data_IF_067055880745
#
_entry.id   IF_067055880745
#
_cell.length_a   1.000
_cell.length_b   1.000
_cell.length_c   1.000
_cell.angle_alpha   90.00
_cell.angle_beta   90.00
_cell.angle_gamma   90.00
#
_symmetry.space_group_name_H-M   'P 1'
#
loop_
_entity.id
_entity.type
_entity.pdbx_description
1 polymer ?
#
# COMPACT_ATOMS: atom_id res chain seq x y z
N UNK A 1 -34.34 -8.70 -15.97
CA UNK A 1 -33.98 -9.42 -15.03
C UNK A 1 -32.20 -9.46 -15.00
N UNK A 2 -31.51 -8.98 -16.48
CA UNK A 2 -29.87 -8.67 -16.04
C UNK A 2 -29.65 -7.34 -16.00
N UNK A 3 -30.44 -6.19 -15.92
CA UNK A 3 -30.30 -4.93 -15.41
C UNK A 3 -30.77 -4.39 -14.47
N UNK A 4 -31.32 -5.32 -13.13
CA UNK A 4 -31.16 -5.26 -12.04
C UNK A 4 -30.17 -5.85 -11.09
N UNK A 5 -29.40 -6.90 -12.02
CA UNK A 5 -28.23 -7.62 -11.58
C UNK A 5 -27.29 -6.49 -12.26
N UNK A 6 -27.37 -5.63 -12.74
CA UNK A 6 -26.23 -4.86 -13.35
C UNK A 6 -26.26 -3.19 -12.39
N UNK A 7 -27.48 -3.11 -11.70
CA UNK A 7 -27.83 -1.89 -11.18
C UNK A 7 -27.42 -1.79 -9.91
N UNK A 8 -27.09 -3.31 -9.26
CA UNK A 8 -26.68 -3.79 -8.08
C UNK A 8 -25.76 -3.83 -8.06
N UNK A 9 -24.94 -4.30 -8.87
CA UNK A 9 -23.79 -4.39 -8.62
C UNK A 9 -22.44 -2.91 -8.97
N UNK A 10 -23.41 -2.14 -9.88
CA UNK A 10 -23.13 -1.07 -9.71
C UNK A 10 -23.03 0.14 -8.62
N UNK A 11 -24.29 -0.17 -7.99
CA UNK A 11 -24.79 0.26 -6.46
C UNK A 11 -23.55 0.05 -5.65
N UNK A 12 -23.43 -1.58 -5.40
CA UNK A 12 -22.71 -1.94 -4.48
C UNK A 12 -21.25 -1.92 -4.79
N UNK A 13 -20.59 -1.84 -6.21
CA UNK A 13 -19.81 -0.60 -6.16
C UNK A 13 -19.20 0.33 -6.18
N UNK A 14 -20.66 1.41 -6.09
CA UNK A 14 -19.99 2.50 -5.77
C UNK A 14 -20.76 2.98 -4.25
N UNK A 15 -20.97 2.16 -3.69
CA UNK A 15 -21.04 1.55 -2.26
C UNK A 15 -19.92 1.39 -1.53
N UNK A 16 -18.84 0.53 -2.30
CA UNK A 16 -17.95 0.09 -1.95
C UNK A 16 -16.73 1.35 -2.36
N UNK A 17 -16.88 1.98 -3.17
CA UNK A 17 -16.29 3.32 -3.74
C UNK A 17 -16.27 4.48 -2.91
N UNK A 18 -17.86 4.88 -2.46
CA UNK A 18 -18.02 5.86 -2.02
C UNK A 18 -17.82 5.65 -0.47
N UNK A 19 -17.45 4.42 0.35
CA UNK A 19 -17.00 3.91 1.58
C UNK A 19 -15.38 4.44 1.27
N UNK A 20 -14.78 4.09 0.38
CA UNK A 20 -13.11 4.61 0.24
C UNK A 20 -13.40 6.65 -0.32
N UNK A 21 -14.66 7.17 -0.84
CA UNK A 21 -13.85 8.47 -1.14
C UNK A 21 -14.72 9.97 0.20
N UNK A 22 -15.01 9.47 1.31
CA UNK A 22 -14.70 10.59 2.07
C UNK A 22 -14.49 9.90 3.29
N UNK A 23 -13.36 9.51 4.10
CA UNK A 23 -12.51 9.28 5.15
C UNK A 23 -13.41 10.53 6.06
N UNK A 24 -13.53 10.27 7.14
CA UNK A 24 -13.69 11.71 7.93
C UNK A 24 -12.24 11.65 8.37
N UNK A 25 -11.70 13.07 8.45
CA UNK A 25 -10.36 12.91 9.00
C UNK A 25 -10.24 13.85 9.83
N UNK A 26 -9.36 13.55 10.90
CA UNK A 26 -9.25 13.69 12.42
C UNK A 26 -7.92 14.96 12.25
N UNK A 27 -7.70 15.68 13.18
CA UNK A 27 -6.57 16.51 13.21
C UNK A 27 -5.90 16.34 14.19
N UNK A 28 -4.57 16.09 14.57
CA UNK A 28 -3.71 16.17 15.79
C UNK A 28 -2.95 17.00 15.60
N UNK A 29 -2.44 17.61 17.03
CA UNK A 29 -0.83 17.97 17.20
C UNK A 29 -0.31 17.72 18.18
N UNK A 30 1.07 17.11 18.13
CA UNK A 30 1.57 16.57 18.71
C UNK A 30 3.22 16.33 18.49
N UNK A 31 3.95 16.64 19.57
CA UNK A 31 5.66 16.84 19.74
C UNK A 31 6.08 15.36 19.10
N UNK A 32 5.51 14.83 19.64
CA UNK A 32 6.03 12.97 19.04
C UNK A 32 5.04 12.30 18.34
N UNK A 33 4.68 12.10 17.11
CA UNK A 33 3.59 11.81 16.42
C UNK A 33 3.25 10.15 16.51
N UNK A 34 4.59 9.28 16.73
CA UNK A 34 4.71 7.67 17.44
C UNK A 34 3.98 7.79 18.67
N UNK A 35 4.29 8.11 19.28
CA UNK A 35 3.23 8.54 20.83
C UNK A 35 1.89 8.63 20.79
N UNK A 36 1.48 9.34 19.42
CA UNK A 36 -0.04 9.38 19.67
C UNK A 36 -0.52 8.21 18.90
N UNK A 37 0.16 7.95 17.89
CA UNK A 37 -0.26 6.48 17.21
C UNK A 37 -0.05 5.73 18.46
N UNK A 38 0.55 5.36 18.88
CA UNK A 38 0.74 4.29 20.33
C UNK A 38 -0.44 4.18 21.35
N UNK A 39 -0.42 5.08 21.55
CA UNK A 39 -1.86 5.84 22.32
C UNK A 39 -3.61 5.60 21.72
N UNK A 40 -3.36 5.78 20.55
CA UNK A 40 -4.23 5.77 19.90
C UNK A 40 -4.58 4.41 19.65
N UNK A 41 -3.71 3.69 19.46
CA UNK A 41 -4.20 1.82 19.16
C UNK A 41 -4.01 1.18 20.59
N UNK A 42 -3.32 1.74 21.43
CA UNK A 42 -3.39 1.46 22.93
C UNK A 42 -5.32 1.13 23.53
N UNK A 43 -5.95 2.40 23.11
CA UNK A 43 -7.12 2.59 23.64
C UNK A 43 -8.18 1.71 22.70
N UNK A 44 -7.97 1.20 22.07
CA UNK A 44 -8.79 0.08 21.22
C UNK A 44 -8.17 -1.41 22.14
N UNK A 45 -7.22 -1.39 23.21
CA UNK A 45 -7.33 -2.94 23.98
C UNK A 45 -8.54 -2.13 25.08
N UNK A 46 -9.53 -1.59 25.14
CA UNK A 46 -10.79 -1.48 25.74
C UNK A 46 -12.03 -1.81 24.61
N UNK A 47 -12.51 -2.84 25.38
CA UNK A 47 -13.96 -3.14 24.27
C UNK A 47 -14.75 -2.39 24.26
N UNK A 48 -14.96 -1.36 25.51
CA UNK A 48 -16.05 -0.24 25.33
C UNK A 48 -15.55 0.59 24.46
N UNK A 49 -14.14 0.73 23.81
CA UNK A 49 -14.43 1.84 22.77
C UNK A 49 -14.38 1.30 21.44
N UNK A 50 -13.66 -0.10 21.55
CA UNK A 50 -13.75 -1.27 20.21
C UNK A 50 -15.37 -1.29 19.78
N UNK A 51 -16.35 -1.22 20.90
CA UNK A 51 -17.91 -1.25 20.79
C UNK A 51 -18.60 0.17 20.03
N UNK A 52 -17.92 1.17 20.76
CA UNK A 52 -18.44 2.18 20.05
C UNK A 52 -17.49 2.65 18.77
N UNK A 53 -16.44 2.64 18.51
CA UNK A 53 -15.69 2.53 17.22
C UNK A 53 -16.58 1.41 16.27
N UNK A 54 -16.85 0.22 16.38
CA UNK A 54 -18.04 -0.59 15.44
C UNK A 54 -19.17 0.41 14.85
N UNK A 55 -19.79 0.63 16.28
CA UNK A 55 -21.23 1.54 16.20
C UNK A 55 -21.33 2.93 15.46
N UNK A 56 -19.85 3.78 15.37
CA UNK A 56 -19.56 4.87 14.43
C UNK A 56 -19.49 4.29 13.28
N UNK A 57 -18.71 3.22 12.48
CA UNK A 57 -18.26 2.86 11.52
C UNK A 57 -20.14 2.30 11.29
N UNK A 58 -20.73 1.19 11.59
CA UNK A 58 -22.07 0.68 10.89
C UNK A 58 -23.07 1.80 10.82
N UNK A 59 -22.91 3.17 11.37
CA UNK A 59 -23.85 4.41 11.39
C UNK A 59 -23.19 4.93 9.92
N UNK A 60 -22.03 5.00 9.61
CA UNK A 60 -21.65 5.33 8.27
C UNK A 60 -22.00 4.54 7.15
N UNK A 61 -21.79 3.13 7.32
CA UNK A 61 -21.98 2.12 6.53
C UNK A 61 -22.98 0.47 6.92
N UNK A 62 -24.09 1.52 6.69
CA UNK A 62 -25.42 0.20 7.71
C UNK A 62 -25.27 -0.97 6.92
N UNK A 63 -25.25 -2.27 8.03
CA UNK A 63 -25.50 -3.40 7.42
C UNK A 63 -26.37 -4.19 8.29
N UNK A 64 -27.57 -4.72 8.02
CA UNK A 64 -28.17 -4.90 8.89
C UNK A 64 -28.16 -6.35 9.32
N UNK A 65 -26.81 -7.08 8.72
CA UNK A 65 -26.34 -8.32 9.61
C UNK A 65 -25.64 -8.20 10.85
N UNK A 66 -25.35 -6.72 10.85
CA UNK A 66 -24.37 -6.78 11.96
C UNK A 66 -25.45 -6.38 13.30
N UNK A 67 -25.35 -7.07 13.85
CA UNK A 67 -26.26 -7.18 15.38
C UNK A 67 -25.61 -6.85 16.55
N UNK A 68 -26.25 -5.84 17.61
CA UNK A 68 -25.83 -5.61 18.93
C UNK A 68 -25.06 -6.88 19.60
N UNK A 69 -25.18 -7.94 19.37
CA UNK A 69 -24.60 -9.21 20.07
C UNK A 69 -22.95 -9.56 18.87
N UNK A 70 -23.29 -9.34 17.69
CA UNK A 70 -22.12 -9.34 16.48
C UNK A 70 -21.27 -8.20 16.70
N UNK A 71 -21.48 -6.96 17.05
CA UNK A 71 -21.05 -5.98 17.76
C UNK A 71 -19.98 -6.11 19.23
N UNK A 72 -20.52 -6.52 20.21
CA UNK A 72 -19.98 -7.22 21.21
C UNK A 72 -18.77 -8.10 20.94
N UNK A 73 -19.26 -8.84 20.10
CA UNK A 73 -18.24 -10.38 19.60
C UNK A 73 -17.02 -9.81 19.10
N UNK A 74 -17.35 -9.07 18.13
CA UNK A 74 -16.10 -8.01 17.44
C UNK A 74 -15.12 -7.49 18.01
N UNK A 75 -15.91 -6.26 19.21
CA UNK A 75 -15.29 -5.22 19.96
C UNK A 75 -14.40 -6.49 20.43
N UNK A 76 -15.07 -7.37 21.61
CA UNK A 76 -14.03 -7.72 22.33
C UNK A 76 -13.07 -8.81 21.50
N UNK A 77 -13.20 -9.32 20.32
CA UNK A 77 -12.04 -9.76 19.29
C UNK A 77 -10.71 -8.99 18.93
N UNK A 78 -11.73 -7.43 18.81
CA UNK A 78 -10.69 -6.37 18.49
C UNK A 78 -10.09 -6.39 19.03
N UNK A 79 -10.51 -5.49 20.28
CA UNK A 79 -9.36 -5.60 21.83
C UNK A 79 -8.52 -6.34 22.26
N UNK A 80 -8.88 -8.03 21.80
CA UNK A 80 -7.67 -9.06 22.14
C UNK A 80 -6.52 -8.92 21.03
N UNK A 81 -7.26 -8.99 19.62
CA UNK A 81 -5.47 -8.47 18.71
C UNK A 81 -5.41 -7.82 18.53
N UNK A 82 -5.44 -5.85 19.29
CA UNK A 82 -4.83 -5.07 19.37
C UNK A 82 -3.63 -5.32 20.86
N UNK A 83 -4.29 -6.09 21.62
CA UNK A 83 -3.36 -5.90 22.89
C UNK A 83 -2.26 -7.27 21.95
N UNK A 84 -2.77 -7.79 21.22
CA UNK A 84 -1.69 -9.50 21.50
C UNK A 84 -0.42 -8.62 19.94
N UNK A 85 -0.75 -7.12 18.88
CA UNK A 85 -0.30 -6.57 18.18
C UNK A 85 1.05 -5.41 18.72
N UNK A 86 0.32 -4.77 19.99
CA UNK A 86 1.24 -4.46 20.87
C UNK A 86 2.16 -4.71 21.45
N UNK A 87 1.57 -6.17 22.02
CA UNK A 87 2.94 -6.95 22.50
C UNK A 87 4.11 -7.15 21.86
N UNK A 88 4.19 -7.37 20.83
CA UNK A 88 4.99 -7.97 19.86
C UNK A 88 5.68 -6.33 19.28
N UNK A 89 4.57 -5.28 19.05
CA UNK A 89 5.25 -3.91 18.58
C UNK A 89 6.26 -3.50 19.94
N UNK A 90 5.95 -3.64 20.83
CA UNK A 90 6.80 -3.18 21.71
C UNK A 90 7.49 -4.04 22.82
N UNK A 91 7.84 -5.26 22.04
CA UNK A 91 8.82 -6.05 22.41
C UNK A 91 10.21 -6.11 22.37
N UNK A 92 11.36 -5.65 23.97
CA UNK A 92 12.24 -5.65 22.98
C UNK A 92 13.20 -6.47 22.56
N UNK A 93 13.47 -6.05 21.28
CA UNK A 93 14.35 -7.07 20.26
C UNK A 93 15.91 -6.50 20.35
N UNK A 94 16.90 -6.97 20.63
CA UNK A 94 18.39 -6.92 20.73
C UNK A 94 19.22 -7.37 19.98
N UNK A 95 18.06 -7.96 18.37
CA UNK A 95 19.06 -8.79 17.34
C UNK A 95 17.84 -8.69 16.26
N UNK A 96 18.64 -8.38 14.76
CA UNK A 96 17.62 -8.14 14.05
C UNK A 96 16.70 -9.19 13.49
N UNK A 97 17.30 -10.93 13.77
CA UNK A 97 16.29 -11.57 13.93
C UNK A 97 15.12 -11.58 14.66
N UNK A 98 15.30 -11.19 16.21
CA UNK A 98 13.90 -11.05 16.94
C UNK A 98 13.58 -9.86 16.77
N UNK A 99 13.46 -8.83 16.09
CA UNK A 99 13.32 -7.76 15.72
C UNK A 99 12.00 -8.09 14.58
N UNK A 100 12.50 -8.74 13.23
CA UNK A 100 11.75 -8.80 12.32
C UNK A 100 10.32 -10.43 12.58
N UNK A 101 10.85 -11.09 13.48
CA UNK A 101 9.79 -11.93 13.88
C UNK A 101 8.91 -11.19 14.25
N UNK A 102 9.07 -10.28 15.42
CA UNK A 102 8.26 -9.06 16.33
C UNK A 102 7.46 -8.58 15.18
N UNK A 103 7.84 -7.76 14.14
CA UNK A 103 7.01 -6.84 13.28
C UNK A 103 6.32 -7.99 12.32
N UNK A 104 6.86 -9.12 12.12
CA UNK A 104 5.80 -10.42 11.18
C UNK A 104 4.94 -10.60 12.28
N UNK A 105 4.48 -10.87 13.40
CA UNK A 105 3.82 -11.40 14.33
C UNK A 105 2.50 -9.72 14.48
N UNK A 106 3.40 -8.60 14.80
CA UNK A 106 2.69 -7.37 15.14
C UNK A 106 1.76 -7.26 14.06
N UNK A 107 2.05 -7.37 12.23
CA UNK A 107 1.62 -7.22 11.37
C UNK A 107 0.90 -7.88 11.14
N UNK A 108 0.74 -9.39 11.22
CA UNK A 108 -0.34 -10.31 11.08
C UNK A 108 -1.66 -10.38 11.96
N UNK A 109 -1.08 -9.57 13.12
CA UNK A 109 -2.07 -9.30 14.13
C UNK A 109 -2.78 -7.43 13.61
N UNK A 110 -2.15 -7.32 13.12
CA UNK A 110 -3.08 -5.69 12.82
C UNK A 110 -3.79 -6.21 11.31
N UNK A 111 -3.06 -6.63 10.12
CA UNK A 111 -4.32 -7.47 9.47
C UNK A 111 -5.50 -7.92 10.10
N UNK A 112 -5.40 -8.95 11.05
CA UNK A 112 -6.92 -9.38 11.71
C UNK A 112 -7.17 -8.48 12.16
N UNK A 113 -6.51 -7.50 13.00
CA UNK A 113 -7.71 -6.29 13.53
C UNK A 113 -8.60 -5.63 12.92
N UNK A 114 -7.96 -5.26 10.93
CA UNK A 114 -8.74 -4.76 10.39
C UNK A 114 -9.52 -5.26 9.94
N UNK A 115 -9.92 -6.54 9.00
CA UNK A 115 -11.04 -7.69 9.17
C UNK A 115 -11.80 -7.67 10.41
N UNK A 116 -11.65 -7.67 11.56
CA UNK A 116 -12.13 -7.83 13.00
C UNK A 116 -13.10 -6.32 13.29
N UNK A 117 -12.58 -5.45 12.74
CA UNK A 117 -13.22 -4.20 13.11
C UNK A 117 -13.92 -3.75 11.68
N UNK A 118 -13.82 -4.46 10.51
CA UNK A 118 -15.28 -3.82 9.26
C UNK A 118 -16.39 -4.51 9.92
N UNK A 119 -17.55 -3.49 9.54
CA UNK A 119 -18.96 -3.66 9.18
C UNK A 119 -19.67 -4.55 8.06
N UNK A 120 -18.97 -4.61 7.12
CA UNK A 120 -19.06 -4.84 5.74
C UNK A 120 -19.74 -6.38 5.79
N UNK A 121 -18.99 -7.29 7.12
CA UNK A 121 -19.34 -8.62 7.03
C UNK A 121 -19.29 -8.62 8.61
N UNK A 122 -19.86 -10.09 8.88
CA UNK A 122 -20.23 -10.35 10.28
C UNK A 122 -19.09 -11.08 11.15
N UNK A 123 -18.03 -10.92 10.91
CA UNK A 123 -17.20 -11.87 10.75
C UNK A 123 -16.46 -11.68 12.05
N UNK A 124 -16.05 -12.54 13.14
CA UNK A 124 -15.38 -12.01 14.45
C UNK A 124 -14.45 -12.69 14.31
N UNK A 125 -13.15 -12.54 15.64
CA UNK A 125 -11.87 -13.01 15.64
C UNK A 125 -11.83 -14.24 15.46
N UNK A 126 -13.09 -15.45 15.88
CA UNK A 126 -12.85 -17.13 15.45
C UNK A 126 -12.37 -17.05 14.03
N UNK A 127 -13.90 -16.82 13.49
CA UNK A 127 -13.43 -16.66 12.12
C UNK A 127 -12.67 -16.51 11.20
N UNK A 128 -12.25 -15.29 11.59
CA UNK A 128 -10.96 -14.76 10.97
C UNK A 128 -9.37 -15.39 11.17
N UNK A 129 -9.14 -15.58 12.54
CA UNK A 129 -7.91 -16.42 12.83
C UNK A 129 -8.29 -18.12 12.28
N UNK A 130 -9.34 -18.81 12.48
CA UNK A 130 -9.54 -20.05 11.01
C UNK A 130 -8.90 -20.07 10.01
N UNK A 131 -8.21 -18.87 9.36
CA UNK A 131 -7.58 -18.33 8.18
C UNK A 131 -6.37 -19.02 8.45
N UNK A 132 -5.65 -18.42 9.42
CA UNK A 132 -4.48 -18.27 10.08
C UNK A 132 -4.03 -19.56 10.47
N UNK A 133 -5.06 -21.17 11.07
CA UNK A 133 -5.10 -22.39 11.24
C UNK A 133 -4.50 -23.05 10.57
N UNK A 134 -4.97 -22.93 9.03
CA UNK A 134 -4.86 -23.21 7.69
C UNK A 134 -3.58 -22.66 7.10
N UNK A 135 -2.48 -22.16 8.03
CA UNK A 135 -1.40 -21.56 7.25
C UNK A 135 -1.75 -20.26 7.04
N UNK A 136 -0.58 -19.55 6.94
CA UNK A 136 -0.39 -17.58 6.85
C UNK A 136 -0.85 -17.75 5.13
N UNK A 137 -1.05 -18.44 4.36
CA UNK A 137 -1.36 -18.40 2.78
C UNK A 137 -0.04 -17.68 1.82
N UNK A 138 0.93 -17.59 2.13
CA UNK A 138 2.05 -17.39 1.23
C UNK A 138 3.04 -18.90 1.48
N UNK A 139 3.75 -19.03 0.32
CA UNK A 139 5.11 -19.49 0.82
C UNK A 139 6.44 -19.19 -0.23
N UNK A 140 7.43 -19.53 0.53
CA UNK A 140 8.64 -19.06 -0.10
C UNK A 140 9.26 -20.37 -0.75
N UNK A 141 9.90 -19.74 -2.07
CA UNK A 141 11.10 -21.11 -2.88
C UNK A 141 12.39 -20.24 -3.35
N UNK A 142 13.00 -20.22 -2.80
CA UNK A 142 14.96 -20.04 -3.00
C UNK A 142 15.31 -20.99 -4.25
N UNK A 143 15.57 -20.39 -5.02
CA UNK A 143 16.07 -21.42 -6.51
C UNK A 143 17.30 -22.14 -6.10
N UNK A 144 17.42 -23.29 -6.49
CA UNK A 144 18.79 -24.15 -6.17
C UNK A 144 19.84 -23.04 -6.92
N UNK A 145 20.54 -23.17 -5.93
CA UNK A 145 22.15 -22.33 -5.75
C UNK A 145 21.79 -20.97 -5.83
N UNK A 146 20.39 -20.19 -5.55
CA UNK A 146 19.89 -19.04 -5.64
C UNK A 146 20.79 -18.25 -4.76
N UNK A 147 21.34 -16.59 -5.04
CA UNK A 147 21.53 -15.49 -4.23
C UNK A 147 20.18 -14.68 -3.54
N UNK A 148 20.05 -14.52 -2.74
CA UNK A 148 19.56 -13.49 -1.70
C UNK A 148 19.86 -11.93 -2.13
N UNK A 149 18.97 -11.10 -2.94
CA UNK A 149 17.17 -11.02 -2.58
C UNK A 149 16.59 -11.75 -4.24
N UNK A 150 16.76 -11.61 -4.89
CA UNK A 150 16.36 -11.87 -6.22
C UNK A 150 16.09 -13.51 -6.72
N UNK A 151 16.62 -14.28 -6.64
CA UNK A 151 16.53 -16.06 -6.77
C UNK A 151 15.37 -16.20 -5.06
N UNK A 152 15.30 -16.06 -4.55
CA UNK A 152 13.98 -15.65 -3.21
C UNK A 152 13.00 -15.47 -3.41
N UNK A 153 11.89 -16.37 -3.98
CA UNK A 153 10.58 -16.57 -4.54
C UNK A 153 9.65 -16.57 -3.62
N UNK A 154 8.52 -15.77 -4.10
CA UNK A 154 7.27 -15.45 -2.64
C UNK A 154 6.08 -15.92 -4.03
N UNK A 155 4.90 -16.38 -3.29
CA UNK A 155 3.59 -17.14 -4.07
C UNK A 155 2.67 -17.22 -2.75
N UNK A 156 1.56 -16.74 -3.05
CA UNK A 156 0.05 -16.60 -2.06
C UNK A 156 -0.50 -17.80 -2.92
N UNK A 157 -1.25 -18.94 -2.06
CA UNK A 157 -1.33 -20.27 -1.99
C UNK A 157 -3.03 -19.91 -2.00
N UNK A 158 -3.89 -21.05 -1.99
CA UNK A 158 -5.18 -20.84 -2.04
C UNK A 158 -5.89 -21.15 -0.36
N UNK A 159 -4.84 -21.84 0.61
CA UNK A 159 -5.42 -21.33 1.91
C UNK A 159 -4.82 -20.22 2.56
N UNK A 160 -5.22 -20.47 3.64
CA UNK A 160 -4.42 -19.19 4.33
C UNK A 160 -5.17 -18.10 4.98
N UNK A 161 -4.47 -17.19 5.85
CA UNK A 161 -5.06 -15.77 6.20
C UNK A 161 -4.65 -15.04 4.87
N UNK A 162 -3.68 -14.96 4.00
CA UNK A 162 -3.01 -14.23 3.06
C UNK A 162 -5.04 -14.04 1.95
N UNK A 163 -4.86 -15.20 1.51
CA UNK A 163 -6.06 -15.24 0.82
C UNK A 163 -7.59 -14.94 1.21
N UNK A 164 -7.14 -15.15 2.57
CA UNK A 164 -8.65 -14.36 3.01
C UNK A 164 -7.95 -12.84 3.07
N UNK A 165 -7.10 -12.23 3.66
CA UNK A 165 -7.02 -10.59 3.25
C UNK A 165 -6.69 -10.11 2.20
N UNK A 166 -6.19 -10.85 0.95
CA UNK A 166 -6.67 -10.25 -0.23
C UNK A 166 -8.20 -10.18 -0.69
N UNK A 167 -8.66 -11.35 -0.67
CA UNK A 167 -10.25 -10.52 -1.18
C UNK A 167 -10.98 -10.23 -0.03
N UNK A 168 -10.55 -9.74 1.02
CA UNK A 168 -10.73 -8.69 2.14
C UNK A 168 -10.79 -7.43 1.22
N UNK A 169 -9.61 -6.97 1.01
CA UNK A 169 -9.03 -5.87 0.13
C UNK A 169 -9.83 -5.79 -1.20
N UNK A 170 -10.54 -6.84 -1.71
CA UNK A 170 -11.03 -6.61 -3.18
C UNK A 170 -10.11 -7.33 -4.37
N UNK A 171 -9.11 -7.95 -4.20
CA UNK A 171 -8.01 -8.42 -5.15
C UNK A 171 -8.96 -10.14 -5.33
N UNK A 172 -8.63 -10.03 -7.03
CA UNK A 172 -8.77 -10.57 -7.65
C UNK A 172 -7.75 -12.15 -7.21
N UNK A 173 -7.87 -13.10 -6.47
CA UNK A 173 -6.92 -13.79 -6.02
C UNK A 173 -6.17 -14.92 -6.97
N UNK A 174 -6.88 -15.41 -7.72
CA UNK A 174 -7.46 -16.23 -8.86
C UNK A 174 -5.86 -16.34 -9.59
N UNK A 175 -5.90 -14.65 -9.68
CA UNK A 175 -4.62 -14.16 -10.42
C UNK A 175 -3.44 -14.33 -9.78
N UNK A 176 -3.32 -14.49 -8.61
CA UNK A 176 -1.97 -14.27 -7.69
C UNK A 176 -1.87 -15.54 -7.19
N UNK A 177 -2.85 -16.25 -6.96
CA UNK A 177 -2.55 -18.13 -6.78
C UNK A 177 -1.73 -18.93 -6.97
N UNK A 178 -1.16 -19.64 -6.57
CA UNK A 178 -0.01 -20.74 -7.13
C UNK A 178 -0.84 -21.78 -6.50
N UNK A 179 -1.55 -22.65 -6.94
CA UNK A 179 -2.56 -24.13 -6.01
C UNK A 179 -1.54 -24.91 -5.69
N UNK A 180 -0.71 -25.79 -6.81
CA UNK A 180 0.60 -26.58 -6.28
C UNK A 180 1.91 -25.62 -6.13
N UNK A 181 1.99 -26.60 -4.80
CA UNK A 181 3.22 -26.00 -4.55
C UNK A 181 4.46 -26.40 -4.85
N UNK A 182 5.19 -25.74 -5.22
CA UNK A 182 6.51 -25.77 -5.92
C UNK A 182 7.60 -26.12 -4.80
N UNK A 183 7.99 -27.26 -5.78
CA UNK A 183 9.09 -28.10 -4.41
C UNK A 183 10.19 -28.25 -5.34
N UNK A 184 10.57 -27.86 -6.45
CA UNK A 184 11.76 -28.08 -7.28
C UNK A 184 11.41 -27.12 -8.46
N UNK A 185 12.62 -26.63 -8.87
CA UNK A 185 12.70 -25.54 -10.09
C UNK A 185 12.10 -25.82 -10.79
N UNK A 186 11.56 -27.09 -11.88
CA UNK A 186 11.26 -27.49 -12.92
C UNK A 186 9.67 -26.97 -13.01
N UNK A 187 8.99 -27.26 -11.43
CA UNK A 187 8.01 -26.61 -11.55
C UNK A 187 7.18 -25.73 -11.82
N UNK A 188 8.32 -24.42 -11.78
CA UNK A 188 8.27 -23.38 -12.40
C UNK A 188 8.24 -22.49 -13.75
N UNK A 189 6.94 -22.78 -14.66
CA UNK A 189 6.98 -22.50 -15.79
C UNK A 189 6.35 -20.95 -15.93
N UNK A 190 6.45 -20.43 -17.07
CA UNK A 190 6.15 -19.05 -17.27
C UNK A 190 5.30 -18.73 -16.57
N UNK A 191 3.76 -19.13 -16.77
CA UNK A 191 3.05 -18.68 -16.26
C UNK A 191 2.99 -18.56 -14.72
N UNK A 192 3.56 -19.50 -13.84
CA UNK A 192 3.94 -19.84 -12.44
C UNK A 192 4.82 -18.63 -11.96
N UNK A 193 5.55 -18.13 -12.41
CA UNK A 193 6.50 -17.60 -12.44
C UNK A 193 6.10 -15.89 -12.55
N UNK A 194 4.91 -15.50 -12.90
CA UNK A 194 4.40 -14.14 -13.58
C UNK A 194 3.63 -14.33 -12.14
N UNK A 195 3.30 -15.25 -11.08
CA UNK A 195 2.67 -15.42 -9.68
C UNK A 195 3.52 -15.28 -8.85
N UNK A 196 5.13 -15.54 -8.98
CA UNK A 196 6.09 -15.62 -8.06
C UNK A 196 6.55 -14.19 -7.98
N UNK A 197 6.70 -13.36 -6.80
CA UNK A 197 7.60 -11.79 -6.85
C UNK A 197 8.93 -12.56 -6.25
N UNK A 198 10.40 -11.81 -6.25
CA UNK A 198 11.04 -11.80 -5.70
C UNK A 198 11.20 -11.19 -4.51
N UNK A 199 12.08 -11.29 -3.53
CA UNK A 199 12.42 -9.98 -2.52
C UNK A 199 13.10 -8.80 -3.07
N UNK A 200 13.71 -8.92 -3.63
CA UNK A 200 14.19 -7.89 -4.22
C UNK A 200 13.01 -6.97 -4.76
N UNK A 201 12.20 -7.88 -5.45
CA UNK A 201 10.93 -6.91 -6.18
C UNK A 201 10.26 -6.49 -5.05
N UNK A 202 9.60 -7.24 -4.16
CA UNK A 202 9.16 -6.53 -2.89
C UNK A 202 9.60 -5.02 -2.10
N UNK A 203 10.99 -5.06 -2.11
CA UNK A 203 12.23 -4.06 -1.57
C UNK A 203 11.91 -2.81 -2.60
N UNK A 204 12.06 -3.20 -3.71
CA UNK A 204 11.72 -2.04 -4.66
C UNK A 204 10.23 -1.55 -4.93
N UNK A 205 9.50 -2.03 -4.17
CA UNK A 205 7.64 -1.97 -4.21
C UNK A 205 7.71 -0.94 -2.98
N UNK A 206 8.58 -0.48 -2.13
CA UNK A 206 8.12 -0.03 -1.03
C UNK A 206 8.92 1.68 -1.36
N UNK A 207 7.70 2.88 -0.96
CA UNK A 207 8.36 4.03 -1.56
C UNK A 207 9.29 4.71 -0.42
N UNK A 208 9.17 4.32 0.73
CA UNK A 208 9.89 4.93 1.80
C UNK A 208 11.51 3.99 1.69
N UNK A 209 11.85 3.07 0.93
CA UNK A 209 12.66 2.97 0.37
C UNK A 209 13.62 3.39 -0.69
N UNK A 210 13.15 4.27 -1.27
CA UNK A 210 13.16 4.47 -2.81
C UNK A 210 14.28 5.81 -2.81
N UNK A 211 15.10 5.95 -1.59
CA UNK A 211 16.04 6.62 -1.97
C UNK A 211 17.61 5.86 -1.58
N UNK A 212 17.44 4.64 -0.85
CA UNK A 212 18.24 3.77 -0.89
C UNK A 212 18.35 2.49 -1.76
N UNK A 213 17.39 2.08 -2.16
CA UNK A 213 17.42 0.80 -2.95
C UNK A 213 18.06 0.88 -4.12
N UNK A 214 19.01 1.46 -5.13
CA UNK A 214 19.44 1.78 -5.98
C UNK A 214 21.26 0.84 -5.14
N UNK A 215 21.40 1.92 -4.02
CA UNK A 215 22.46 1.23 -3.45
C UNK A 215 23.04 -0.01 -3.15
N UNK A 216 22.29 -0.19 -2.64
CA UNK A 216 21.62 -2.06 -1.30
C UNK A 216 21.41 -3.16 -2.88
N UNK A 217 20.73 -2.88 -3.96
CA UNK A 217 20.23 -3.99 -5.11
C UNK A 217 20.89 -3.25 -6.34
N UNK A 218 21.45 -2.40 -6.59
CA UNK A 218 21.60 -2.14 -8.06
C UNK A 218 20.34 -1.97 -8.79
N UNK A 219 19.52 -2.01 -8.72
CA UNK A 219 18.25 -2.16 -9.38
C UNK A 219 17.22 -0.73 -9.17
N UNK A 220 16.60 0.05 -10.26
CA UNK A 220 16.14 0.57 -9.82
C UNK A 220 14.75 0.97 -9.62
N UNK A 221 13.97 1.70 -8.29
CA UNK A 221 12.80 1.76 -7.33
C UNK A 221 11.73 1.43 -8.74
N UNK A 222 10.73 0.27 -7.44
CA UNK A 222 9.41 -0.17 -8.56
C UNK A 222 8.62 1.38 -7.55
N UNK A 223 8.69 2.00 -7.50
CA UNK A 223 7.99 2.82 -6.86
C UNK A 223 8.15 4.72 -7.27
N UNK A 224 7.64 5.64 -7.43
CA UNK A 224 8.47 6.82 -8.64
C UNK A 224 7.63 8.29 -7.81
N UNK A 225 8.30 9.55 -7.50
CA UNK A 225 7.89 10.71 -7.54
C UNK A 225 7.29 11.19 -8.46
N UNK A 226 5.94 10.87 -8.10
CA UNK A 226 5.06 11.96 -9.31
C UNK A 226 4.13 12.99 -8.85
N UNK A 227 3.85 13.84 -9.65
CA UNK A 227 4.00 15.45 -9.18
C UNK A 227 2.95 15.82 -10.34
N UNK A 228 2.13 17.28 -10.63
CA UNK A 228 1.69 18.02 -11.39
C UNK A 228 2.72 18.56 -11.72
N UNK A 229 2.97 18.26 -13.40
CA UNK A 229 4.18 18.68 -14.25
C UNK A 229 3.74 20.51 -14.43
N UNK A 230 5.07 20.90 -14.53
CA UNK A 230 4.86 22.66 -14.88
C UNK A 230 4.31 22.73 -16.79
N UNK A 231 4.69 22.08 -17.50
CA UNK A 231 3.89 22.14 -18.53
C UNK A 231 2.38 22.25 -18.88
N UNK A 232 1.91 22.00 -17.99
CA UNK A 232 0.23 22.38 -17.89
C UNK A 232 -0.09 23.56 -17.70
N UNK A 233 0.94 24.56 -16.83
CA UNK A 233 0.56 25.20 -16.91
C UNK A 233 0.22 26.46 -18.14
N UNK A 234 1.50 25.90 -18.84
CA UNK A 234 1.43 26.82 -20.49
C UNK A 234 0.49 26.11 -21.26
N UNK A 235 -0.21 24.83 -21.20
CA UNK A 235 -1.13 24.64 -21.51
C UNK A 235 -2.18 25.05 -21.40
N UNK A 236 -2.32 25.25 -20.15
CA UNK A 236 -3.51 25.74 -19.52
C UNK A 236 -3.88 27.25 -20.05
N UNK A 237 -2.15 28.20 -20.33
CA UNK A 237 -2.40 29.31 -20.64
C UNK A 237 -2.80 29.34 -22.08
N UNK A 238 -2.52 28.86 -23.03
CA UNK A 238 -2.57 29.13 -24.45
C UNK A 238 -4.11 28.19 -24.58
N UNK A 239 -4.56 27.88 -23.89
CA UNK A 239 -6.40 27.15 -24.07
C UNK A 239 -7.00 28.56 -23.31
N UNK A 240 -6.34 29.55 -22.37
CA UNK A 240 -7.18 30.20 -22.18
C UNK A 240 -6.53 31.33 -23.27
N UNK A 241 -5.42 31.57 -23.46
CA UNK A 241 -5.58 32.86 -24.62
C UNK A 241 -6.81 32.35 -25.87
N UNK A 242 -6.75 31.14 -26.94
CA UNK A 242 -7.64 31.03 -27.72
C UNK A 242 -8.90 30.96 -27.22
N UNK A 243 -9.48 30.28 -25.98
CA UNK A 243 -10.74 30.68 -25.74
C UNK A 243 -11.67 31.97 -25.65
N UNK A 244 -10.64 33.26 -25.39
CA UNK A 244 -10.91 34.27 -25.06
C UNK A 244 -10.47 35.34 -26.40
N UNK A 245 -9.69 34.83 -27.74
CA UNK A 245 -9.87 34.77 -28.67
C UNK A 245 -11.52 35.27 -29.80
N UNK A 246 -11.54 33.67 -28.63
CA UNK A 246 -12.83 32.73 -29.28
C UNK A 246 -14.13 32.87 -29.26
N UNK A 247 -14.43 33.10 -27.73
CA UNK A 247 -15.75 33.89 -26.98
C UNK A 247 -15.46 35.00 -26.28
N UNK A 248 -14.64 35.84 -26.85
CA UNK A 248 -14.33 37.02 -25.91
C UNK A 248 -14.88 36.97 -24.38
N UNK A 249 -14.53 36.31 -23.98
CA UNK A 249 -14.86 36.33 -22.44
C UNK A 249 -13.51 35.18 -21.71
N UNK A 250 -13.68 35.19 -20.18
CA UNK A 250 -12.43 34.20 -19.76
C UNK A 250 -14.35 33.25 -19.63
N UNK A 251 -12.54 31.86 -19.41
CA UNK A 251 -13.36 30.17 -19.56
C UNK A 251 -14.02 29.88 -17.82
N UNK A 252 -14.92 29.62 -18.29
CA UNK A 252 -15.90 29.40 -16.61
C UNK A 252 -15.38 28.19 -16.40
N UNK A 253 -15.65 27.60 -14.97
CA UNK A 253 -15.19 26.39 -14.55
C UNK A 253 -16.03 25.08 -15.07
N UNK A 254 -17.66 25.67 -15.61
CA UNK A 254 -18.38 24.94 -16.89
C UNK A 254 -17.66 24.79 -18.15
N UNK A 255 -17.54 25.70 -18.51
CA UNK A 255 -16.45 25.75 -19.90
C UNK A 255 -15.04 24.35 -19.90
N UNK A 256 -14.77 24.88 -18.88
CA UNK A 256 -13.63 23.85 -18.28
C UNK A 256 -13.81 22.26 -18.42
N UNK A 257 -15.26 21.76 -17.65
CA UNK A 257 -15.95 21.03 -17.30
C UNK A 257 -16.28 19.75 -18.79
N UNK A 258 -16.53 20.39 -19.46
CA UNK A 258 -17.23 19.92 -20.36
C UNK A 258 -16.30 18.87 -21.77
N UNK A 259 -15.23 19.80 -21.57
CA UNK A 259 -13.91 19.14 -22.48
C UNK A 259 -13.21 18.12 -21.80
N UNK A 260 -12.61 17.20 -22.50
CA UNK A 260 -11.67 15.98 -22.34
C UNK A 260 -10.50 16.97 -22.49
N UNK A 261 -9.46 16.39 -20.93
CA UNK A 261 -8.58 17.27 -20.68
C UNK A 261 -6.95 16.55 -20.96
N UNK A 262 -5.92 16.87 -21.12
CA UNK A 262 -4.77 15.75 -21.29
C UNK A 262 -4.07 16.91 -19.89
N UNK A 263 -3.67 15.81 -18.82
CA UNK A 263 -2.92 16.27 -17.70
C UNK A 263 -1.57 15.81 -18.21
N UNK A 264 -0.04 16.02 -18.23
CA UNK A 264 0.93 15.83 -17.84
C UNK A 264 1.53 15.72 -16.79
N UNK A 265 2.23 14.22 -16.45
CA UNK A 265 2.27 14.05 -14.88
C UNK A 265 4.48 13.87 -14.92
N UNK A 266 4.84 14.78 -14.11
CA UNK A 266 6.30 14.65 -14.03
C UNK A 266 6.66 13.92 -12.91
N UNK A 267 7.70 13.04 -13.67
CA UNK A 267 8.65 12.13 -12.60
C UNK A 267 9.68 12.41 -12.51
N UNK A 268 9.59 12.44 -11.26
CA UNK A 268 10.65 13.10 -10.47
C UNK A 268 11.91 11.81 -10.11
N UNK A 269 13.04 11.87 -10.65
CA UNK A 269 14.04 10.89 -10.26
C UNK A 269 15.35 11.08 -9.96
N UNK A 270 16.53 11.12 -9.39
CA UNK A 270 17.65 11.40 -9.34
C UNK A 270 18.53 9.88 -9.96
N UNK A 271 17.73 8.65 -10.25
CA UNK A 271 18.40 7.74 -11.34
C UNK A 271 18.23 7.89 -12.06
N UNK A 272 19.75 7.74 -12.60
CA UNK A 272 19.92 7.09 -13.89
C UNK A 272 19.68 6.11 -14.67
N UNK A 273 18.90 4.82 -14.15
CA UNK A 273 18.73 3.80 -14.01
C UNK A 273 17.05 3.97 -14.51
N UNK A 274 16.47 5.57 -14.54
CA UNK A 274 15.40 5.54 -14.48
C UNK A 274 14.83 6.72 -16.25
N UNK A 275 14.78 5.71 -17.09
CA UNK A 275 14.88 6.38 -18.29
C UNK A 275 13.15 5.95 -19.05
N UNK A 276 12.93 6.29 -20.41
CA UNK A 276 11.97 6.02 -20.67
C UNK A 276 11.16 4.80 -21.07
N UNK A 277 12.10 4.17 -21.87
CA UNK A 277 11.50 2.52 -22.11
C UNK A 277 11.64 1.83 -20.75
N UNK A 278 12.32 2.36 -19.36
CA UNK A 278 11.66 1.91 -18.24
C UNK A 278 10.56 1.99 -18.07
N UNK A 279 10.03 3.50 -17.86
CA UNK A 279 8.87 3.94 -17.48
C UNK A 279 7.87 3.22 -18.45
N UNK A 280 8.08 2.72 -19.42
CA UNK A 280 7.60 2.60 -20.46
C UNK A 280 6.95 0.62 -19.75
N UNK A 281 7.73 -0.04 -19.13
CA UNK A 281 8.42 -1.19 -18.48
C UNK A 281 7.01 -1.29 -17.38
N UNK A 282 6.95 -0.24 -16.70
CA UNK A 282 6.05 -0.12 -15.50
C UNK A 282 4.69 -0.50 -15.36
N UNK A 283 3.92 -0.08 -16.57
CA UNK A 283 2.52 -0.30 -16.46
C UNK A 283 1.71 0.80 -16.63
N UNK A 284 2.69 2.07 -16.18
CA UNK A 284 1.72 3.17 -15.49
C UNK A 284 0.88 3.45 -16.97
N UNK A 285 -0.59 4.37 -16.33
CA UNK A 285 -1.51 4.79 -16.95
C UNK A 285 -1.36 5.91 -17.73
N UNK A 286 0.04 6.34 -18.22
CA UNK A 286 0.65 6.96 -18.80
C UNK A 286 0.47 6.87 -20.73
N UNK A 287 1.40 8.03 -21.32
CA UNK A 287 1.27 7.91 -22.88
C UNK A 287 2.13 9.11 -22.69
N UNK A 288 3.28 9.00 -24.23
CA UNK A 288 3.89 10.09 -24.46
C UNK A 288 4.24 10.54 -23.49
N UNK A 289 5.32 9.66 -23.11
CA UNK A 289 6.70 9.97 -22.26
C UNK A 289 7.44 11.10 -23.23
N UNK A 290 8.15 12.07 -22.87
CA UNK A 290 9.14 12.95 -22.70
C UNK A 290 9.80 13.68 -22.13
N UNK A 291 11.13 14.58 -22.37
CA UNK A 291 11.87 14.85 -21.76
C UNK A 291 10.96 16.31 -21.95
N UNK A 292 10.56 17.28 -20.28
CA UNK A 292 10.36 18.61 -20.36
C UNK A 292 11.64 19.25 -19.64
N UNK A 293 12.27 20.48 -20.24
CA UNK A 293 13.33 21.13 -20.00
C UNK A 293 12.40 22.27 -19.76
N UNK A 294 12.67 22.38 -18.08
CA UNK A 294 11.61 23.80 -17.50
C UNK A 294 12.88 25.02 -17.98
N UNK A 295 12.08 25.92 -17.94
CA UNK A 295 13.35 27.06 -18.51
C UNK A 295 13.74 27.85 -17.82
N UNK A 296 12.84 27.67 -16.47
CA UNK A 296 13.40 28.22 -15.69
C UNK A 296 14.79 28.01 -14.42
N UNK A 297 14.64 26.71 -13.66
CA UNK A 297 15.09 25.66 -13.43
C UNK A 297 16.40 25.15 -13.96
N UNK A 298 15.79 25.18 -15.33
CA UNK A 298 17.29 24.17 -16.61
C UNK A 298 17.35 22.90 -16.14
N UNK A 299 16.47 22.46 -15.42
CA UNK A 299 15.87 20.77 -15.29
C UNK A 299 15.34 20.05 -15.69
N UNK A 300 15.59 19.00 -16.42
CA UNK A 300 15.08 18.01 -17.65
C UNK A 300 14.10 17.18 -16.31
N UNK A 301 12.83 16.98 -16.47
CA UNK A 301 12.33 16.52 -16.07
C UNK A 301 11.22 15.38 -17.05
N UNK A 302 11.19 14.03 -17.15
CA UNK A 302 10.55 12.65 -17.66
C UNK A 302 8.66 13.66 -17.31
N UNK A 303 7.98 13.87 -18.55
CA UNK A 303 6.36 14.06 -17.82
C UNK A 303 6.05 12.46 -18.98
N UNK A 304 4.96 11.96 -18.88
CA UNK A 304 4.07 11.63 -19.39
C UNK A 304 2.90 12.19 -19.39
N UNK A 305 1.68 11.72 -20.30
CA UNK A 305 0.74 12.37 -20.13
C UNK A 305 -0.65 11.45 -19.99
N UNK A 306 -1.70 12.29 -19.53
CA UNK A 306 -2.89 11.26 -19.21
C UNK A 306 -4.24 11.98 -19.21
N UNK A 307 -5.21 11.20 -20.29
CA UNK A 307 -6.32 11.88 -20.76
C UNK A 307 -7.43 11.25 -19.93
N UNK A 308 -8.28 12.37 -19.60
CA UNK A 308 -9.49 11.99 -18.71
C UNK A 308 -10.37 13.13 -18.50
N UNK A 309 -11.64 13.21 -18.69
CA UNK A 309 -13.14 13.74 -18.42
C UNK A 309 -12.34 15.40 -17.70
N UNK A 310 -12.82 15.80 -18.53
CA UNK A 310 -12.67 17.71 -17.39
C UNK A 310 -13.33 17.83 -16.33
N UNK A 311 -14.66 17.08 -16.29
CA UNK A 311 -15.35 17.17 -14.51
C UNK A 311 -14.32 16.15 -13.64
N UNK A 312 -13.38 15.95 -14.02
CA UNK A 312 -12.89 14.65 -13.52
C UNK A 312 -10.93 14.91 -13.23
N UNK A 313 -10.73 14.67 -11.53
CA UNK A 313 -8.92 15.04 -11.72
C UNK A 313 -8.58 14.07 -12.08
N UNK A 314 -6.77 14.05 -12.76
CA UNK A 314 -6.50 12.98 -13.16
C UNK A 314 -5.71 11.98 -12.15
N UNK A 315 -5.66 12.98 -11.11
CA UNK A 315 -5.11 11.55 -9.72
C UNK A 315 -6.09 10.79 -9.33
N UNK A 316 -7.36 10.95 -9.88
CA UNK A 316 -8.18 10.21 -9.44
C UNK A 316 -8.19 8.55 -10.36
N UNK A 317 -7.25 8.87 -11.88
CA UNK A 317 -7.36 7.81 -12.78
C UNK A 317 -6.25 7.38 -12.43
N UNK A 318 -5.04 7.79 -11.82
CA UNK A 318 -3.84 7.75 -11.25
C UNK A 318 -3.27 7.35 -10.09
N UNK A 319 -3.30 5.93 -9.92
CA UNK A 319 -2.89 5.26 -8.49
C UNK A 319 -1.73 5.57 -7.87
N UNK A 320 -1.95 6.64 -7.04
CA UNK A 320 -1.00 7.16 -6.16
C UNK A 320 -0.97 6.78 -4.52
N UNK A 321 0.32 6.22 -3.89
CA UNK A 321 0.46 6.72 -2.70
C UNK A 321 1.48 7.85 -2.24
N UNK A 322 0.77 7.72 -0.72
CA UNK A 322 1.83 8.85 -0.06
C UNK A 322 2.13 8.60 1.33
N UNK A 323 3.02 8.76 2.03
CA UNK A 323 2.91 8.69 3.06
C UNK A 323 3.60 10.08 3.92
N UNK A 324 3.72 10.11 5.26
CA UNK A 324 4.62 10.61 5.83
C UNK A 324 5.91 10.96 5.41
N UNK A 325 6.49 9.70 5.57
CA UNK A 325 7.64 9.57 4.84
C UNK A 325 8.38 9.76 2.91
N UNK A 326 7.33 9.82 2.44
CA UNK A 326 6.98 9.95 0.88
C UNK A 326 6.14 10.56 0.29
N UNK A 327 6.61 11.56 -0.41
CA UNK A 327 5.80 12.60 -1.94
C UNK A 327 4.67 11.86 -2.49
N UNK A 328 3.83 11.90 -2.79
CA UNK A 328 3.25 11.33 -3.97
C UNK A 328 3.58 10.44 -4.96
N UNK A 329 3.29 9.15 -5.10
CA UNK A 329 4.26 8.61 -5.70
C UNK A 329 3.32 7.35 -6.03
N UNK A 330 3.74 6.99 -7.65
CA UNK A 330 3.72 5.74 -8.59
C UNK A 330 4.31 5.10 -7.52
N UNK A 331 3.37 3.52 -7.77
CA UNK A 331 3.87 1.92 -7.25
C UNK A 331 3.78 1.17 -8.28
N UNK A 332 4.27 0.42 -8.58
CA UNK A 332 4.30 -0.74 -9.43
C UNK A 332 3.13 -1.63 -8.93
N UNK A 333 1.85 -1.57 -9.53
CA UNK A 333 1.31 -3.08 -9.07
C UNK A 333 1.85 -4.74 -8.79
N UNK A 334 1.84 -5.61 -7.43
CA UNK A 334 2.30 -6.63 -7.68
C UNK A 334 0.95 -7.76 -8.30
N UNK A 335 1.63 -8.40 -8.81
CA UNK A 335 0.53 -9.44 -9.44
C UNK A 335 -0.84 -9.28 -10.29
N UNK A 336 -0.26 -7.57 -11.30
CA UNK A 336 -1.62 -7.08 -11.17
C UNK A 336 -2.73 -6.73 -10.49
N UNK A 337 -2.70 -6.39 -9.51
CA UNK A 337 -3.59 -5.61 -8.09
C UNK A 337 -3.48 -4.90 -7.87
N UNK A 338 -4.42 -3.80 -7.34
CA UNK A 338 -3.57 -2.31 -7.28
C UNK A 338 -3.00 -2.29 -6.18
N UNK A 339 -1.44 -1.75 -5.64
CA UNK A 339 -0.94 -1.66 -4.81
C UNK A 339 -1.60 -1.20 -3.40
N UNK A 340 -1.27 -2.43 -2.57
CA UNK A 340 -1.55 -1.95 -1.14
C UNK A 340 -0.66 -1.95 -0.09
N UNK A 341 -0.17 -0.78 0.38
CA UNK A 341 1.10 -0.73 1.24
C UNK A 341 1.19 -1.84 2.25
N UNK A 342 -0.24 -2.19 3.12
CA UNK A 342 -0.28 -3.26 4.32
C UNK A 342 0.24 -4.58 3.73
N UNK A 343 -0.39 -4.88 2.47
CA UNK A 343 -0.23 -6.00 1.64
C UNK A 343 0.80 -6.20 1.40
N UNK A 344 1.75 -5.24 0.67
CA UNK A 344 3.28 -5.82 0.02
C UNK A 344 4.18 -5.71 1.62
N UNK A 345 3.88 -4.92 2.49
CA UNK A 345 4.49 -4.93 3.24
C UNK A 345 4.20 -6.46 4.40
N UNK A 346 3.10 -6.89 4.71
CA UNK A 346 2.77 -8.34 5.24
C UNK A 346 3.71 -9.02 4.17
N UNK A 347 3.39 -9.42 3.10
CA UNK A 347 4.19 -10.52 2.34
C UNK A 347 5.74 -10.15 2.57
N UNK A 348 6.15 -9.07 1.97
CA UNK A 348 7.34 -9.04 2.66
C UNK A 348 7.63 -9.06 4.18
N UNK A 349 7.37 -8.90 5.04
CA UNK A 349 7.86 -9.09 6.48
C UNK A 349 7.37 -11.05 6.83
N UNK A 350 6.16 -11.27 6.17
CA UNK A 350 6.82 -12.79 6.13
C UNK A 350 7.75 -13.71 5.35
N UNK A 351 7.97 -12.88 4.43
CA UNK A 351 9.19 -13.92 4.13
C UNK A 351 10.77 -13.67 4.28
N UNK A 352 10.52 -12.27 5.01
CA UNK A 352 11.62 -12.28 6.28
C UNK A 352 11.42 -13.25 7.23
N UNK A 353 10.20 -13.37 7.90
CA UNK A 353 10.50 -14.32 8.79
C UNK A 353 10.94 -15.84 8.77
N UNK A 354 10.45 -15.88 7.09
CA UNK A 354 10.74 -17.50 6.76
C UNK A 354 12.34 -17.72 6.41
N UNK A 355 12.84 -16.19 6.15
CA UNK A 355 14.26 -16.50 6.08
C UNK A 355 15.08 -16.57 7.53
N UNK A 356 14.91 -15.89 8.43
CA UNK A 356 15.12 -16.22 10.10
C UNK A 356 14.61 -17.45 10.37
N UNK A 357 13.78 -17.85 9.97
CA UNK A 357 13.55 -19.11 11.31
C UNK A 357 14.16 -20.61 10.42
N UNK A 358 13.71 -20.53 9.26
CA UNK A 358 13.93 -21.77 8.05
C UNK A 358 15.07 -22.00 7.09
N UNK A 359 16.12 -20.50 7.46
CA UNK A 359 16.93 -20.63 6.25
C UNK A 359 18.32 -19.94 7.24
N UNK A 360 18.81 -20.53 8.04
CA UNK A 360 19.86 -20.12 9.06
C UNK A 360 21.22 -20.01 7.94
N UNK A 361 21.72 -20.79 6.88
CA UNK A 361 23.27 -20.39 6.02
C UNK A 361 22.63 -19.11 5.18
N UNK A 362 20.84 -19.00 4.88
CA UNK A 362 20.65 -17.36 3.74
C UNK A 362 21.17 -16.42 4.81
N UNK A 363 20.40 -16.68 6.24
CA UNK A 363 20.38 -15.84 7.08
C UNK A 363 21.97 -15.21 7.45
N UNK A 364 23.15 -16.55 7.82
CA UNK A 364 24.01 -15.93 8.25
C UNK A 364 24.64 -15.07 7.02
N UNK A 365 24.13 -15.23 5.70
CA UNK A 365 25.01 -14.55 4.57
C UNK A 365 24.59 -13.18 4.86
N UNK A 366 23.20 -12.79 5.15
CA UNK A 366 22.73 -11.53 5.32
C UNK A 366 22.97 -10.75 6.29
N UNK A 367 23.14 -11.43 7.46
CA UNK A 367 23.90 -10.75 9.08
C UNK A 367 25.26 -10.57 9.00
N UNK A 368 26.04 -11.97 7.97
CA UNK A 368 27.71 -11.47 8.29
C UNK A 368 28.27 -12.40 7.69
N UNK A 369 27.97 -12.61 6.05
CA UNK A 369 28.14 -13.23 5.14
C UNK A 369 28.36 -12.05 3.63
N UNK A 370 28.58 -12.68 3.05
CA UNK A 370 29.00 -11.50 1.12
C UNK A 370 27.49 -11.28 1.29
N UNK A 371 26.27 -11.45 1.73
CA UNK A 371 24.87 -10.78 1.62
C UNK A 371 24.63 -9.68 2.67
N UNK A 372 25.75 -9.38 3.24
CA UNK A 372 25.74 -8.16 4.46
C UNK A 372 25.08 -7.27 4.35
N UNK A 373 25.15 -6.39 2.84
CA UNK A 373 24.21 -4.73 2.48
C UNK A 373 22.66 -5.41 2.76
N UNK A 374 22.53 -6.50 2.61
CA UNK A 374 20.84 -6.85 2.19
C UNK A 374 20.42 -6.96 4.00
N UNK A 375 21.15 -7.14 4.72
CA UNK A 375 21.02 -6.95 6.57
C UNK A 375 20.70 -5.76 7.16
N UNK A 376 21.76 -4.84 6.41
CA UNK A 376 21.34 -3.22 6.60
C UNK A 376 19.91 -2.43 5.98
N UNK A 377 19.99 -3.36 4.74
CA UNK A 377 18.50 -2.76 4.06
C UNK A 377 17.67 -3.30 4.91
N UNK A 378 17.62 -4.33 5.42
CA UNK A 378 16.44 -4.88 6.63
C UNK A 378 16.21 -4.41 7.54
N UNK A 379 17.23 -3.76 7.89
CA UNK A 379 17.31 -2.78 9.22
C UNK A 379 16.82 -1.54 9.20
N UNK A 380 17.63 -0.97 7.68
CA UNK A 380 16.69 0.35 7.34
C UNK A 380 15.22 0.12 7.44
N UNK A 381 14.92 -0.96 6.71
CA UNK A 381 13.04 -1.11 6.42
C UNK A 381 12.71 -1.15 7.63
N UNK A 382 12.98 -1.78 8.70
CA UNK A 382 12.05 -2.28 10.25
C UNK A 382 11.91 -0.82 10.35
N UNK A 383 13.24 0.25 10.65
CA UNK A 383 13.26 1.38 11.67
C UNK A 383 13.00 2.03 11.14
N UNK A 384 12.23 2.33 9.32
CA UNK A 384 11.11 3.37 8.76
C UNK A 384 9.65 3.04 9.14
N UNK A 385 9.40 1.26 8.92
CA UNK A 385 8.10 0.80 9.00
C UNK A 385 7.84 0.82 10.44
N UNK A 386 8.49 0.66 11.41
CA UNK A 386 8.12 0.94 12.62
C UNK A 386 7.06 2.61 12.74
N UNK A 387 7.79 3.27 12.45
CA UNK A 387 6.97 4.99 12.53
C UNK A 387 5.42 4.46 11.19
N UNK A 388 5.95 3.80 9.95
CA UNK A 388 4.40 4.11 8.99
C UNK A 388 3.30 3.09 9.12
N UNK A 389 4.01 2.00 9.23
CA UNK A 389 2.36 0.83 9.15
C UNK A 389 1.43 1.31 10.31
N UNK A 390 2.04 1.44 11.72
CA UNK A 390 1.07 1.84 13.23
C UNK A 390 0.18 2.75 11.90
N UNK A 391 0.41 4.09 11.81
CA UNK A 391 -0.39 4.87 11.67
C UNK A 391 -1.81 4.33 10.40
N UNK A 392 -1.01 3.95 9.50
CA UNK A 392 -1.68 3.01 8.64
C UNK A 392 -2.79 1.80 8.79
N UNK A 393 -2.23 1.63 9.64
CA UNK A 393 -3.28 0.42 10.27
C UNK A 393 -4.48 0.65 11.00
N UNK A 394 -4.21 1.52 11.82
CA UNK A 394 -4.86 2.73 13.18
C UNK A 394 -5.83 3.33 11.70
N UNK A 395 -5.25 3.91 10.93
CA UNK A 395 -6.02 4.08 9.66
C UNK A 395 -7.31 3.42 9.59
N UNK A 396 -7.02 2.70 8.83
CA UNK A 396 -7.78 1.27 8.30
C UNK A 396 -8.96 0.75 9.02
N UNK A 397 -8.11 0.63 10.55
CA UNK A 397 -8.75 -0.16 11.98
C UNK A 397 -10.08 0.58 11.75
N UNK A 398 -9.79 2.43 12.16
CA UNK A 398 -10.95 3.16 12.41
C UNK A 398 -11.83 3.60 11.17
N UNK A 399 -10.91 3.41 9.99
CA UNK A 399 -11.99 3.61 8.68
C UNK A 399 -11.59 5.63 8.41
N UNK A 400 -10.84 5.94 9.27
CA UNK A 400 -11.04 7.57 9.33
C UNK A 400 -9.56 8.07 9.32
N UNK A 401 -8.91 9.24 8.10
CA UNK A 401 -7.83 9.57 8.03
C UNK A 401 -7.20 9.94 9.26
N UNK A 402 -5.80 10.04 9.94
CA UNK A 402 -4.92 10.75 10.49
C UNK A 402 -4.43 11.90 10.09
N UNK A 403 -4.79 12.93 10.42
CA UNK A 403 -3.49 13.96 10.39
C UNK A 403 -2.83 14.53 11.49
N UNK A 404 -1.22 14.70 11.77
CA UNK A 404 -1.03 14.48 12.55
C UNK A 404 0.59 15.48 12.37
N UNK A 405 0.14 17.13 12.93
CA UNK A 405 1.11 18.35 12.88
C UNK A 405 2.43 18.16 14.08
N UNK A 406 3.34 17.87 13.85
CA UNK A 406 4.28 18.64 14.47
C UNK A 406 4.53 19.56 14.64
N UNK A 407 4.97 20.41 16.48
CA UNK A 407 5.26 21.92 17.00
C UNK A 407 6.13 22.08 16.05
N UNK A 408 6.11 23.45 15.23
CA UNK A 408 7.24 24.36 14.20
C UNK A 408 7.37 23.95 12.81
N UNK A 409 6.36 23.15 12.43
CA UNK A 409 6.52 22.75 11.49
C UNK A 409 5.28 23.83 10.54
N UNK A 410 5.57 24.68 9.69
CA UNK A 410 5.15 26.27 8.95
C UNK A 410 3.60 25.66 8.22
N UNK A 411 4.28 24.66 7.40
CA UNK A 411 3.49 23.92 6.33
C UNK A 411 3.35 21.97 6.76
N UNK A 412 4.10 21.71 6.85
CA UNK A 412 4.45 20.15 7.08
C UNK A 412 3.35 19.26 8.16
N UNK A 413 2.77 18.83 7.61
CA UNK A 413 1.99 17.47 7.62
C UNK A 413 3.51 16.85 7.83
N UNK A 414 3.71 16.11 9.67
CA UNK A 414 4.64 15.01 9.35
C UNK A 414 3.38 13.91 8.88
#
# INVERSE_FOLDING_TARGET
MYLLKLLQIIVDLIIKLSAIMAKSSQNFRAENPDEIVFLRLNRLKSTRLCENLLREKLSETPNAAVTDEVIKTKAIGLSSVIESALGYWQSPSQSLNSKVLSRYYFMLQLTIAEQVASVVNIDGLREIQRHTENGHGLKTFLLPNGKVPNELLIYATQGGHFNSYGKFLGWEMKKCIQDKGIKKQEDITPEVRKKMLSLSQLFRTIPELRTVIEEYLDEAPLSLHVGHSQSNMIAQSEFNEIFIKTHHRLPTLEDSQKLDKTTDIGIYTESPKIDIPYLESLGMPLHNFRTYSDTVSKTNTIIGSISHPGNMTWWKLFPTYSSQYVPTSFVKPIWGERYHSIAVNYILLYALSIIVRYMPDVWYRITSGEDNHIGSLIDYYISVMDHVLPLQMLEHIQGTKLIIHSQGSWMGEI
#
